data_IF_247616015980
#
_entry.id   IF_247616015980
#
_cell.length_a   1.000
_cell.length_b   1.000
_cell.length_c   1.000
_cell.angle_alpha   90.00
_cell.angle_beta   90.00
_cell.angle_gamma   90.00
#
_symmetry.space_group_name_H-M   'P 1'
#
loop_
_entity.id
_entity.type
_entity.pdbx_description
1 polymer ?
#
# COMPACT_ATOMS: atom_id res chain seq x y z
N UNK A 1 -11.97 -5.65 0.13
CA UNK A 1 -10.37 -5.37 -0.18
C UNK A 1 -9.55 -6.56 0.66
N UNK A 2 -10.17 -6.81 1.58
CA UNK A 2 -9.52 -8.69 2.52
C UNK A 2 -8.88 -9.00 1.49
N UNK A 3 -8.81 -9.93 0.73
CA UNK A 3 -8.40 -10.81 -0.39
C UNK A 3 -7.55 -10.34 -1.19
N UNK A 4 -7.92 -8.99 -1.77
CA UNK A 4 -6.67 -8.21 -2.79
C UNK A 4 -5.08 -8.01 -1.89
N UNK A 5 -5.61 -7.16 -0.70
CA UNK A 5 -4.26 -6.87 -0.25
C UNK A 5 -3.78 -8.09 0.54
N UNK A 6 -4.46 -8.84 0.97
CA UNK A 6 -3.66 -9.93 1.10
C UNK A 6 -2.63 -10.92 0.15
N UNK A 7 -3.36 -10.77 -0.90
CA UNK A 7 -3.38 -11.30 -2.59
C UNK A 7 -1.83 -11.36 -2.97
N UNK A 8 -1.86 -9.57 -3.02
CA UNK A 8 -0.68 -8.44 -3.04
C UNK A 8 0.80 -8.75 -2.31
N UNK A 9 0.65 -8.80 -0.92
CA UNK A 9 1.51 -9.39 -0.20
C UNK A 9 1.80 -10.69 -0.07
N UNK A 10 1.42 -11.86 -0.71
CA UNK A 10 1.83 -12.76 -0.91
C UNK A 10 2.36 -13.09 -2.24
N UNK A 11 2.04 -12.94 -3.08
CA UNK A 11 2.71 -12.70 -4.53
C UNK A 11 3.87 -11.75 -4.45
N UNK A 12 4.04 -10.51 -3.51
CA UNK A 12 5.71 -10.17 -3.85
C UNK A 12 6.47 -11.16 -2.70
N UNK A 13 5.78 -11.13 -1.56
CA UNK A 13 6.63 -12.06 -0.58
C UNK A 13 7.55 -10.70 0.26
N UNK A 14 8.80 -11.13 1.17
CA UNK A 14 9.27 -10.49 2.07
C UNK A 14 8.43 -10.03 3.16
N UNK A 15 9.33 -9.11 3.85
CA UNK A 15 8.88 -7.64 4.93
C UNK A 15 7.95 -7.37 4.62
N UNK A 16 6.81 -6.63 5.74
CA UNK A 16 6.08 -5.31 4.70
C UNK A 16 6.62 -4.69 6.04
N UNK A 17 6.57 -3.49 5.36
CA UNK A 17 6.57 -1.84 6.24
C UNK A 17 5.10 -1.14 5.94
N UNK A 18 4.59 -0.59 7.24
CA UNK A 18 3.48 -0.02 7.28
C UNK A 18 3.44 1.39 7.71
N UNK A 19 2.52 2.37 7.57
CA UNK A 19 2.89 3.53 8.62
C UNK A 19 2.35 3.01 10.11
N UNK A 20 2.29 3.94 11.11
CA UNK A 20 1.61 4.06 11.94
C UNK A 20 1.07 5.01 12.29
N UNK A 21 -0.18 5.50 12.61
CA UNK A 21 -0.94 4.91 12.34
C UNK A 21 -1.50 3.91 11.16
N UNK A 22 -2.14 2.68 10.55
CA UNK A 22 -2.58 2.64 9.54
C UNK A 22 -3.93 1.94 10.33
N UNK A 23 -4.75 1.69 9.03
CA UNK A 23 -5.63 0.08 8.75
C UNK A 23 -5.50 -0.87 9.89
N UNK A 24 -6.71 -1.16 10.60
CA UNK A 24 -6.53 -2.25 11.85
C UNK A 24 -6.06 -3.67 10.80
N UNK A 25 -6.61 -3.75 9.86
CA UNK A 25 -6.56 -5.13 9.03
C UNK A 25 -5.56 -4.86 7.96
N UNK A 26 -4.32 -4.20 7.81
CA UNK A 26 -3.74 -4.57 7.34
C UNK A 26 -2.17 -5.90 8.07
N UNK A 27 -2.19 -5.28 9.12
CA UNK A 27 -1.15 -5.88 9.97
C UNK A 27 -1.56 -7.38 10.25
N UNK A 28 -2.91 -7.60 10.72
CA UNK A 28 -3.08 -9.03 10.37
C UNK A 28 -3.18 -10.06 9.10
N UNK A 29 -3.16 -9.36 7.96
CA UNK A 29 -3.25 -9.99 7.13
C UNK A 29 -1.73 -10.24 6.56
N UNK A 30 -0.44 -9.29 6.71
CA UNK A 30 1.25 -9.85 7.02
C UNK A 30 1.38 -10.87 8.11
N UNK A 31 0.54 -11.01 9.21
CA UNK A 31 0.97 -11.95 9.69
C UNK A 31 0.14 -13.18 9.45
N UNK A 32 -1.18 -13.14 9.26
CA UNK A 32 -1.49 -14.08 8.59
C UNK A 32 -0.57 -15.13 7.72
N UNK A 33 -0.18 -14.45 6.67
CA UNK A 33 0.70 -15.30 5.66
C UNK A 33 2.25 -15.63 6.70
N UNK A 34 2.44 -15.50 7.97
CA UNK A 34 3.75 -15.49 8.42
C UNK A 34 4.78 -14.27 7.98
N UNK A 35 4.31 -13.64 7.66
CA UNK A 35 5.55 -12.63 7.17
C UNK A 35 5.73 -10.97 8.08
N UNK A 36 6.63 -11.09 8.20
CA UNK A 36 7.53 -9.93 9.43
C UNK A 36 6.94 -8.47 9.03
N UNK A 37 5.92 -8.06 9.79
CA UNK A 37 5.23 -6.80 9.40
C UNK A 37 5.91 -5.44 10.42
N UNK A 38 6.34 -4.44 10.19
CA UNK A 38 7.20 -3.63 10.86
C UNK A 38 5.94 -2.18 10.54
N UNK A 39 6.16 -1.25 11.81
CA UNK A 39 5.24 0.29 11.89
C UNK A 39 6.20 1.07 11.94
N UNK A 40 6.26 1.88 10.99
CA UNK A 40 7.19 2.64 10.79
C UNK A 40 6.46 4.29 11.58
N UNK A 41 6.64 5.08 12.35
CA UNK A 41 5.98 6.36 12.26
C UNK A 41 5.60 6.62 11.37
N UNK A 42 4.45 7.36 11.49
CA UNK A 42 4.01 8.55 10.35
C UNK A 42 4.17 10.41 11.06
N UNK A 43 4.64 11.14 10.42
CA UNK A 43 4.46 12.91 11.01
C UNK A 43 3.26 13.07 11.35
N UNK A 44 3.02 14.34 12.16
CA UNK A 44 1.64 14.65 12.13
C UNK A 44 1.12 15.25 11.27
N UNK A 45 -0.13 14.85 11.33
CA UNK A 45 -0.81 15.13 9.96
C UNK A 45 -0.74 14.58 8.80
N UNK A 46 0.15 13.35 8.51
CA UNK A 46 0.24 13.07 7.41
C UNK A 46 0.07 11.30 7.00
N UNK A 47 -1.15 11.58 7.77
CA UNK A 47 -1.92 10.12 7.80
C UNK A 47 -0.94 8.73 7.18
N UNK A 48 -1.21 7.84 6.62
CA UNK A 48 -0.91 6.71 6.38
C UNK A 48 0.11 6.69 5.13
N UNK A 49 0.99 7.95 5.56
CA UNK A 49 2.61 7.98 4.41
C UNK A 49 3.39 8.22 6.00
N UNK A 50 4.23 7.29 5.84
CA UNK A 50 5.56 7.12 6.87
C UNK A 50 6.22 7.93 6.97
N UNK A 51 7.17 8.41 7.91
CA UNK A 51 8.11 9.16 8.08
C UNK A 51 9.48 8.71 6.75
N UNK A 52 10.06 9.75 6.00
CA UNK A 52 11.15 8.89 5.23
C UNK A 52 12.53 8.79 5.80
N UNK A 53 12.59 9.31 6.92
CA UNK A 53 14.11 8.57 7.67
C UNK A 53 13.78 7.91 8.95
N UNK A 54 12.17 7.79 9.25
CA UNK A 54 12.45 6.32 9.91
C UNK A 54 12.27 5.02 9.00
N UNK A 55 11.75 5.54 7.90
CA UNK A 55 11.71 4.15 7.26
C UNK A 55 12.73 4.31 6.65
N UNK A 56 13.74 4.75 6.23
CA UNK A 56 15.91 4.48 6.18
C UNK A 56 15.67 4.13 7.13
N UNK A 57 15.78 4.28 8.20
CA UNK A 57 16.33 3.82 9.59
C UNK A 57 15.53 2.26 9.81
N UNK A 58 14.31 2.35 9.06
CA UNK A 58 13.48 1.04 10.24
C UNK A 58 13.94 -0.25 8.62
N UNK A 59 14.20 0.31 7.50
CA UNK A 59 14.69 -0.76 6.48
C UNK A 59 16.27 -1.04 6.44
N UNK A 60 17.07 -0.35 7.30
CA UNK A 60 18.43 -0.47 7.69
C UNK A 60 18.45 -1.80 9.11
N UNK A 61 18.02 -1.66 9.93
CA UNK A 61 17.63 -2.18 11.22
C UNK A 61 17.32 -3.88 10.42
N UNK A 62 15.68 -3.47 9.92
CA UNK A 62 15.21 -5.05 9.61
C UNK A 62 16.73 -5.39 8.97
N UNK A 63 17.46 -4.94 7.78
CA UNK A 63 17.98 -5.88 7.23
C UNK A 63 19.46 -6.04 8.03
N UNK A 64 20.33 -5.58 8.85
CA UNK A 64 20.83 -6.05 9.84
C UNK A 64 20.55 -7.15 10.76
N UNK A 65 19.40 -7.63 10.88
CA UNK A 65 18.81 -8.48 11.56
C UNK A 65 18.37 -9.68 10.88
N UNK A 66 18.87 -9.42 9.48
CA UNK A 66 18.77 -10.32 8.26
C UNK A 66 17.16 -10.77 7.77
N UNK A 67 16.57 -9.51 7.91
CA UNK A 67 15.12 -9.42 7.37
C UNK A 67 15.50 -8.79 5.53
N UNK A 68 14.43 -8.73 5.54
CA UNK A 68 14.54 -8.90 3.50
C UNK A 68 12.91 -7.72 3.60
N UNK A 69 13.18 -6.58 4.02
CA UNK A 69 12.12 -5.70 3.21
C UNK A 69 12.09 -5.59 1.96
N UNK A 70 10.38 -5.83 1.38
CA UNK A 70 10.46 -5.66 0.00
C UNK A 70 8.96 -4.60 -0.34
N UNK A 71 8.16 -4.73 0.67
CA UNK A 71 6.95 -3.88 0.52
C UNK A 71 6.98 -2.60 1.63
N UNK A 72 6.21 -1.53 0.76
CA UNK A 72 5.39 -0.53 1.56
C UNK A 72 4.16 -0.79 1.37
N UNK A 73 3.65 -1.04 2.09
CA UNK A 73 1.94 -0.47 2.02
C UNK A 73 1.91 1.42 2.65
N UNK A 74 1.18 1.68 1.80
CA UNK A 74 0.77 3.82 2.33
C UNK A 74 -0.68 3.74 1.55
N UNK A 75 -1.53 4.92 2.30
CA UNK A 75 -2.73 5.59 2.06
C UNK A 75 -2.34 6.66 1.79
N UNK A 76 -3.07 7.28 0.34
CA UNK A 76 -2.94 8.69 0.10
C UNK A 76 -3.98 9.64 0.71
N UNK A 77 -5.19 8.97 0.93
CA UNK A 77 -6.18 9.26 1.83
C UNK A 77 -6.71 8.54 3.01
N UNK A 78 -6.28 8.77 4.02
CA UNK A 78 -6.03 7.84 5.33
C UNK A 78 -7.42 7.81 6.17
N UNK A 79 -7.37 5.93 6.18
CA UNK A 79 -8.42 5.65 7.87
C UNK A 79 -7.03 4.86 8.38
N UNK A 80 -6.87 5.23 9.73
CA UNK A 80 -7.86 6.02 10.89
C UNK A 80 -7.57 7.61 10.75
N UNK A 81 -6.97 7.91 10.17
CA UNK A 81 -6.35 9.38 10.54
C UNK A 81 -7.65 10.81 9.72
N UNK A 82 -8.37 9.88 8.92
CA UNK A 82 -8.81 11.11 7.98
C UNK A 82 -8.43 12.27 7.62
N UNK A 83 -6.98 11.66 7.27
CA UNK A 83 -6.07 13.45 6.91
C UNK A 83 -5.33 12.74 5.32
N UNK A 84 -4.93 13.85 4.39
CA UNK A 84 -4.04 13.07 3.43
C UNK A 84 -2.90 14.23 3.52
N UNK A 85 -1.91 13.18 3.35
CA UNK A 85 -0.61 13.29 3.14
C UNK A 85 -0.06 14.67 2.16
N UNK A 86 0.54 15.84 2.26
CA UNK A 86 0.92 16.74 1.90
C UNK A 86 2.45 15.78 0.44
N UNK A 87 1.77 16.59 -0.99
CA UNK A 87 2.05 16.00 -1.80
C UNK A 87 4.18 16.02 -1.46
N UNK A 88 4.78 16.37 -1.15
CA UNK A 88 6.07 16.79 -0.57
C UNK A 88 6.69 15.39 0.18
N UNK A 89 5.91 14.78 1.26
CA UNK A 89 6.23 13.99 1.95
C UNK A 89 5.92 12.26 1.11
N UNK A 90 4.51 12.53 0.32
CA UNK A 90 4.54 11.42 -0.56
C UNK A 90 5.65 10.85 -1.40
N UNK A 91 6.16 12.11 -1.75
CA UNK A 91 6.78 12.02 -3.06
C UNK A 91 8.32 11.84 -2.00
N UNK A 92 8.58 11.99 -0.84
CA UNK A 92 10.13 12.10 -0.03
C UNK A 92 9.52 10.47 0.29
N UNK A 93 9.06 9.90 0.81
CA UNK A 93 8.48 8.58 1.34
C UNK A 93 8.80 7.28 0.10
N UNK A 94 8.25 8.11 -1.31
CA UNK A 94 8.08 7.33 -2.10
C UNK A 94 9.47 7.03 -2.66
N UNK A 95 10.43 8.15 -2.80
CA UNK A 95 11.95 8.21 -3.01
C UNK A 95 12.73 6.94 -1.72
N UNK A 96 12.16 7.39 -0.62
CA UNK A 96 13.14 6.57 0.11
C UNK A 96 12.67 4.77 0.14
N UNK A 97 11.63 4.51 -0.03
CA UNK A 97 10.97 3.42 -0.13
C UNK A 97 11.62 2.67 -1.67
N UNK A 98 11.85 3.22 -2.47
CA UNK A 98 12.00 3.15 -4.31
C UNK A 98 13.46 2.62 -4.16
N UNK A 99 14.36 3.84 -3.33
CA UNK A 99 15.62 4.06 -3.50
C UNK A 99 16.29 3.05 -2.60
N UNK A 100 15.42 2.13 -1.76
CA UNK A 100 15.71 0.82 -1.04
C UNK A 100 15.40 -0.30 -1.55
N UNK A 101 14.67 -0.31 -3.23
CA UNK A 101 14.64 -1.22 -3.42
C UNK A 101 13.20 -2.06 -3.46
N UNK A 102 11.91 -1.37 -2.26
CA UNK A 102 11.10 -1.91 -1.90
C UNK A 102 9.83 -1.21 -2.88
N UNK A 103 8.79 -2.32 -3.22
CA UNK A 103 7.90 -2.20 -3.99
C UNK A 103 6.49 -1.62 -2.76
N UNK A 104 5.69 -0.49 -3.72
CA UNK A 104 4.61 0.38 -2.83
C UNK A 104 3.54 -0.08 -3.38
N UNK A 105 2.74 -0.09 -2.27
CA UNK A 105 1.39 -0.76 -2.55
C UNK A 105 0.67 0.72 -2.11
N UNK A 106 -0.11 1.27 -2.67
CA UNK A 106 -0.74 2.92 -2.65
C UNK A 106 -2.47 2.68 -2.43
N UNK A 107 -2.67 2.36 -0.82
CA UNK A 107 -3.76 2.21 -0.77
C UNK A 107 -5.02 3.40 -1.48
N UNK A 108 -6.17 3.27 -2.09
CA UNK A 108 -6.48 4.97 -2.78
C UNK A 108 -7.51 4.75 -2.53
N UNK A 109 -8.55 3.71 -1.43
CA UNK A 109 -8.95 3.98 -1.38
C UNK A 109 -10.15 4.72 -0.86
N UNK A 110 -9.71 5.48 -0.40
CA UNK A 110 -10.12 6.85 0.31
C UNK A 110 -10.22 8.37 -0.98
N UNK A 111 -9.85 7.67 -1.67
CA UNK A 111 -9.33 8.87 -2.79
C UNK A 111 -10.55 9.78 -3.30
N UNK A 112 -11.63 9.35 -3.21
CA UNK A 112 -12.77 10.23 -3.77
C UNK A 112 -13.74 10.61 -2.64
N UNK A 113 -12.94 10.30 -1.38
CA UNK A 113 -13.75 10.99 -0.35
C UNK A 113 -13.45 11.93 0.63
N UNK A 114 -12.34 12.74 -0.09
CA UNK A 114 -11.67 14.02 -0.02
C UNK A 114 -13.05 15.23 0.21
N UNK A 115 -13.05 15.73 1.56
CA UNK A 115 -14.20 16.66 1.96
C UNK A 115 -13.73 18.09 0.81
N UNK A 116 -12.39 18.25 0.73
CA UNK A 116 -12.19 19.89 -0.11
C UNK A 116 -11.60 19.68 -1.03
N UNK A 117 -12.04 19.21 -1.99
CA UNK A 117 -10.91 18.60 -3.14
C UNK A 117 -10.29 19.60 -4.24
N UNK A 118 -10.40 20.44 -3.91
CA UNK A 118 -10.01 21.96 -4.62
C UNK A 118 -8.97 22.59 -4.03
N UNK A 119 -9.22 22.15 -2.38
CA UNK A 119 -7.71 23.00 -1.72
C UNK A 119 -7.22 22.00 -1.19
N UNK A 120 -7.68 20.88 -1.11
CA UNK A 120 -6.67 19.75 -0.81
C UNK A 120 -6.42 18.96 -2.42
N UNK A 121 -4.49 18.97 -2.35
CA UNK A 121 -3.77 18.29 -3.05
C UNK A 121 -3.67 17.18 -2.70
N UNK A 122 -4.49 15.96 -3.49
CA UNK A 122 -3.77 14.23 -3.34
C UNK A 122 -2.94 14.04 -4.52
N UNK A 123 -1.91 13.52 -4.26
CA UNK A 123 -0.82 12.94 -4.94
C UNK A 123 -1.16 11.58 -4.61
N UNK A 124 -1.41 10.68 -6.18
CA UNK A 124 -0.88 9.08 -6.10
C UNK A 124 0.55 8.68 -6.53
N UNK A 125 1.34 7.92 -5.59
CA UNK A 125 2.41 7.66 -5.82
C UNK A 125 2.63 7.06 -7.24
N UNK A 126 1.89 6.55 -7.59
CA UNK A 126 1.71 6.08 -8.96
C UNK A 126 2.32 6.98 -10.29
N UNK A 127 1.80 8.22 -9.82
CA UNK A 127 2.18 9.69 -10.88
C UNK A 127 3.50 10.12 -10.75
N UNK A 128 4.09 9.56 -9.97
CA UNK A 128 5.59 9.27 -9.54
C UNK A 128 6.63 8.51 -9.84
N UNK A 129 6.50 7.31 -9.60
CA UNK A 129 6.82 5.89 -8.99
C UNK A 129 6.23 4.95 -10.33
N UNK A 130 5.84 5.14 -11.36
CA UNK A 130 4.61 4.43 -12.23
C UNK A 130 5.42 3.15 -12.42
N UNK A 131 6.41 2.82 -12.31
CA UNK A 131 7.27 1.39 -12.56
C UNK A 131 7.22 0.41 -11.08
N UNK A 132 7.40 0.95 -9.84
CA UNK A 132 7.45 0.77 -8.57
C UNK A 132 5.99 0.77 -7.33
N UNK A 133 5.10 1.03 -7.90
CA UNK A 133 3.87 1.09 -7.33
C UNK A 133 2.32 0.57 -8.08
N UNK A 134 1.95 -0.47 -7.13
CA UNK A 134 0.47 -1.09 -7.37
C UNK A 134 -0.11 -0.32 -6.89
N UNK A 135 -0.94 0.59 -7.35
CA UNK A 135 -2.38 1.11 -6.76
C UNK A 135 -3.59 0.07 -6.45
N UNK A 136 -3.91 0.09 -5.52
CA UNK A 136 -5.47 -0.55 -4.35
C UNK A 136 -6.79 0.14 -4.62
N UNK A 137 -8.08 0.11 -4.67
CA UNK A 137 -9.09 1.23 -4.57
C UNK A 137 -10.08 0.00 -3.97
N UNK A 138 -10.46 -0.28 -2.87
CA UNK A 138 -11.68 -0.85 -2.59
C UNK A 138 -13.12 0.08 -2.87
N UNK A 139 -13.88 -0.54 -3.80
CA UNK A 139 -15.41 0.56 -4.03
C UNK A 139 -16.08 0.53 -3.11
N UNK A 140 -16.05 -0.11 -1.99
CA UNK A 140 -16.69 0.41 -0.90
C UNK A 140 -16.48 1.47 0.23
N UNK A 141 -15.47 1.93 -0.36
CA UNK A 141 -14.81 2.84 0.41
C UNK A 141 -15.74 4.09 -0.32
N UNK A 142 -16.10 4.64 -1.53
CA UNK A 142 -16.86 5.88 -2.10
C UNK A 142 -17.65 5.07 -3.22
N UNK A 143 -18.07 3.56 -3.77
CA UNK A 143 -18.70 3.61 -4.70
C UNK A 143 -20.25 2.30 -4.69
N UNK A 144 -19.66 1.31 -3.54
CA UNK A 144 -20.52 0.31 -3.57
C UNK A 144 -20.97 0.23 -2.07
N UNK A 145 -22.01 -0.33 -1.84
CA UNK A 145 -22.58 -0.98 -0.56
C UNK A 145 -21.51 -1.71 0.16
N UNK A 146 -21.04 -1.69 1.49
CA UNK A 146 -19.99 -3.00 2.56
C UNK A 146 -20.78 -4.25 1.83
N UNK A 147 -21.64 -4.76 1.82
CA UNK A 147 -22.41 -6.08 1.28
C UNK A 147 -21.58 -6.40 0.00
N UNK A 148 -20.99 -5.66 -0.99
CA UNK A 148 -20.64 -5.60 -2.24
C UNK A 148 -18.91 -5.69 -2.10
N UNK A 149 -18.20 -6.48 -1.74
CA UNK A 149 -16.97 -6.56 -1.96
C UNK A 149 -16.34 -6.38 -3.29
N UNK A 150 -16.10 -5.64 -3.84
CA UNK A 150 -15.15 -4.78 -4.79
C UNK A 150 -14.17 -4.44 -5.16
N UNK A 151 -12.63 -4.69 -5.43
CA UNK A 151 -11.63 -3.21 -5.38
C UNK A 151 -11.05 -4.22 -6.54
N UNK A 152 -10.50 -3.22 -7.18
CA UNK A 152 -9.75 -3.05 -8.11
C UNK A 152 -7.90 -2.95 -7.79
N UNK A 153 -7.06 -3.19 -8.46
CA UNK A 153 -5.61 -3.09 -8.46
C UNK A 153 -5.28 -2.68 -9.88
N UNK A 154 -4.21 -2.06 -10.26
CA UNK A 154 -3.71 -1.05 -11.01
C UNK A 154 -2.11 -1.71 -11.09
N UNK A 155 -1.51 -2.42 -11.93
CA UNK A 155 0.15 -2.59 -11.72
C UNK A 155 0.64 -1.86 -12.56
N UNK A 156 1.84 -1.80 -12.28
CA UNK A 156 3.28 -1.12 -13.49
C UNK A 156 2.68 -1.76 -14.91
N UNK A 157 3.37 -1.11 -15.60
CA UNK A 157 3.19 -1.57 -17.21
C UNK A 157 4.14 -2.32 -17.45
N UNK A 158 5.44 -2.92 -16.68
CA UNK A 158 6.37 -3.68 -16.70
C UNK A 158 6.26 -5.00 -16.73
N UNK A 159 7.38 -5.97 -16.97
CA UNK A 159 7.27 -6.96 -16.98
C UNK A 159 7.63 -7.91 -15.85
N UNK A 160 8.11 -6.90 -14.28
CA UNK A 160 7.81 -6.97 -13.06
C UNK A 160 5.98 -7.32 -13.28
N UNK A 161 6.21 -5.96 -12.99
CA UNK A 161 4.18 -5.66 -13.19
C UNK A 161 3.29 -6.89 -12.98
N UNK A 162 3.60 -7.53 -14.49
CA UNK A 162 3.08 -8.07 -15.27
C UNK A 162 3.11 -9.67 -14.32
N UNK A 163 4.55 -9.93 -14.37
CA UNK A 163 4.29 -11.12 -13.21
C UNK A 163 3.50 -11.25 -12.08
N UNK A 164 3.94 -9.90 -11.48
CA UNK A 164 3.09 -9.70 -9.82
C UNK A 164 1.78 -10.13 -10.38
N UNK A 165 1.09 -9.35 -11.28
CA UNK A 165 -0.20 -9.71 -11.16
C UNK A 165 -0.51 -11.03 -11.58
N UNK A 166 -0.21 -11.67 -12.44
CA UNK A 166 -0.08 -13.31 -12.83
C UNK A 166 -0.39 -13.80 -11.63
N UNK A 167 0.91 -13.82 -10.59
CA UNK A 167 1.00 -14.32 -9.38
C UNK A 167 -0.51 -13.98 -8.51
N UNK A 168 -0.92 -12.60 -8.02
CA UNK A 168 -1.73 -11.83 -7.49
C UNK A 168 -3.15 -12.59 -8.31
N UNK A 169 -3.32 -12.97 -9.37
CA UNK A 169 -4.80 -13.38 -9.91
C UNK A 169 -4.63 -14.88 -9.21
N UNK A 170 -3.29 -15.80 -9.51
CA UNK A 170 -3.18 -16.98 -9.00
C UNK A 170 -3.94 -17.10 -7.66
N UNK A 171 -3.35 -16.52 -6.56
CA UNK A 171 -3.72 -16.81 -5.51
C UNK A 171 -5.14 -15.88 -4.91
N UNK A 172 -5.65 -14.78 -5.79
CA UNK A 172 -7.15 -14.41 -5.57
C UNK A 172 -7.80 -15.76 -5.92
N UNK A 173 -7.71 -16.41 -7.08
CA UNK A 173 -8.39 -17.68 -7.42
C UNK A 173 -8.44 -18.95 -6.21
N UNK A 174 -6.94 -19.47 -5.95
CA UNK A 174 -6.84 -19.83 -4.72
C UNK A 174 -7.78 -19.84 -3.44
N UNK A 175 -8.10 -17.87 -3.13
CA UNK A 175 -9.18 -17.57 -2.15
C UNK A 175 -10.33 -17.53 -2.41
N UNK A 176 -10.38 -18.22 -3.77
CA UNK A 176 -12.41 -17.93 -4.15
C UNK A 176 -12.60 -16.41 -4.76
N UNK A 177 -11.65 -16.10 -4.78
CA UNK A 177 -12.75 -14.42 -5.31
C UNK A 177 -12.59 -14.17 -6.65
N UNK A 178 -13.97 -13.78 -7.74
CA UNK A 178 -14.33 -13.54 -8.60
C UNK A 178 -13.20 -12.22 -9.15
N UNK A 179 -12.09 -13.13 -10.37
CA UNK A 179 -11.66 -12.12 -11.29
C UNK A 179 -12.25 -12.11 -12.48
N UNK A 180 -12.55 -10.40 -12.83
CA UNK A 180 -12.79 -10.01 -13.75
C UNK A 180 -12.09 -10.91 -14.83
N UNK A 181 -12.65 -11.03 -15.66
CA UNK A 181 -12.05 -12.16 -17.12
C UNK A 181 -11.36 -10.83 -18.25
#
# INVERSE_FOLDING_TARGET
DQPLLLALIAAHGGDVLMPRPSPATWMPQARLLGRPAYQVPTPAECGGVPDPYALLETVRRVRAEGGRPKLLVLSVADDPTATVAPPELVREACEAAVGEGLHIISDETWRDTVHRPRDTVLLSPAEMCPDDVTVISDLCGAFTPAAWPVAVARFPETTRGAVRRARTLDILTALGALVAG
#
